data_IF_572225398108
#
_entry.id   IF_572225398108
#
_cell.length_a   1.000
_cell.length_b   1.000
_cell.length_c   1.000
_cell.angle_alpha   90.00
_cell.angle_beta   90.00
_cell.angle_gamma   90.00
#
_symmetry.space_group_name_H-M   'P 1'
#
loop_
_entity.id
_entity.type
_entity.pdbx_description
1 polymer ?
#
# COMPACT_ATOMS: atom_id res chain seq x y z
N UNK A 1 9.97 -14.01 4.61
CA UNK A 1 9.06 -13.47 3.82
C UNK A 1 7.36 -13.69 4.10
N UNK A 2 6.71 -12.62 3.79
CA UNK A 2 5.37 -12.37 4.30
C UNK A 2 4.76 -13.02 2.92
N UNK A 3 3.60 -13.54 3.79
CA UNK A 3 2.57 -14.48 2.98
C UNK A 3 1.84 -13.34 1.91
N UNK A 4 2.05 -13.61 0.38
CA UNK A 4 0.62 -12.67 -0.49
C UNK A 4 -0.46 -13.50 -0.69
N UNK A 5 -1.67 -12.66 -0.44
CA UNK A 5 -2.95 -13.14 -0.40
C UNK A 5 -2.93 -13.64 -2.60
N UNK A 6 -3.61 -14.05 -3.06
CA UNK A 6 -3.97 -14.21 -4.44
C UNK A 6 -4.73 -12.91 -4.67
N UNK A 7 -4.93 -12.25 -3.88
CA UNK A 7 -5.47 -10.52 -4.45
C UNK A 7 -4.34 -9.78 -4.71
N UNK A 8 -4.03 -10.20 -3.68
CA UNK A 8 -2.31 -9.09 -4.03
C UNK A 8 -1.42 -9.22 -5.00
N UNK A 9 -1.15 -10.57 -5.50
CA UNK A 9 -0.35 -10.70 -6.38
C UNK A 9 -0.93 -10.10 -8.10
N UNK A 10 -2.29 -10.71 -7.44
CA UNK A 10 -2.92 -9.97 -9.26
C UNK A 10 -2.78 -8.72 -9.42
N UNK A 11 -3.40 -7.91 -8.03
CA UNK A 11 -3.26 -6.25 -7.87
C UNK A 11 -1.73 -5.78 -8.45
N UNK A 12 -0.87 -6.85 -7.59
CA UNK A 12 0.75 -6.01 -8.19
C UNK A 12 0.75 -6.36 -9.64
N UNK A 13 0.49 -7.23 -10.13
CA UNK A 13 0.93 -7.73 -11.60
C UNK A 13 0.03 -6.29 -12.78
N UNK A 14 -1.64 -6.24 -12.04
CA UNK A 14 -2.55 -5.26 -13.29
C UNK A 14 -1.55 -3.93 -12.72
N UNK A 15 -1.42 -3.57 -11.60
CA UNK A 15 -0.65 -2.51 -11.56
C UNK A 15 1.20 -2.16 -11.94
N UNK A 16 1.51 -3.12 -12.25
CA UNK A 16 2.96 -3.35 -12.62
C UNK A 16 3.77 -2.50 -11.39
N UNK A 17 3.66 -3.17 -10.10
CA UNK A 17 3.74 -2.61 -8.75
C UNK A 17 4.97 -3.78 -8.46
N UNK A 18 6.66 -3.53 -8.59
CA UNK A 18 7.60 -4.68 -8.10
C UNK A 18 7.06 -5.24 -6.61
N UNK A 19 7.36 -6.58 -6.54
CA UNK A 19 7.59 -6.65 -5.01
C UNK A 19 8.76 -5.96 -4.47
N UNK A 20 9.84 -5.89 -4.76
CA UNK A 20 10.92 -4.54 -4.67
C UNK A 20 10.04 -3.47 -4.19
N UNK A 21 9.32 -2.79 -4.49
CA UNK A 21 8.54 -1.65 -3.76
C UNK A 21 7.67 -1.69 -2.94
N UNK A 22 6.98 -2.82 -2.68
CA UNK A 22 5.68 -3.33 -1.87
C UNK A 22 7.39 -3.35 -0.45
N UNK A 23 8.28 -3.98 -0.85
CA UNK A 23 9.46 -4.00 0.58
C UNK A 23 9.36 -3.15 0.91
N UNK A 24 9.94 -1.78 -0.04
CA UNK A 24 10.31 -0.48 0.49
C UNK A 24 9.15 0.25 1.38
N UNK A 25 7.89 0.38 0.93
CA UNK A 25 6.61 0.73 1.36
C UNK A 25 6.51 0.03 3.02
N UNK A 26 6.84 -1.17 3.14
CA UNK A 26 6.14 -2.05 4.21
C UNK A 26 7.65 -1.78 4.95
N UNK A 27 8.71 -1.30 4.82
CA UNK A 27 10.05 -1.11 5.41
C UNK A 27 9.92 0.50 6.02
N UNK A 28 9.96 1.38 5.15
CA UNK A 28 10.18 2.72 4.84
C UNK A 28 8.72 3.97 5.13
N UNK A 29 7.55 3.49 4.61
CA UNK A 29 6.53 3.60 4.33
C UNK A 29 5.45 3.96 6.47
N UNK A 30 4.96 5.18 5.99
CA UNK A 30 4.07 5.18 7.08
C UNK A 30 2.82 4.83 7.54
N UNK A 31 3.06 4.01 8.65
CA UNK A 31 1.88 3.12 9.33
C UNK A 31 0.77 3.66 9.24
N UNK A 32 -0.27 3.18 8.60
CA UNK A 32 -2.08 3.78 8.87
C UNK A 32 -2.65 2.83 9.75
N UNK A 33 -3.81 2.89 10.86
CA UNK A 33 -4.47 1.57 10.92
C UNK A 33 -5.60 1.95 10.40
N UNK A 34 -6.03 0.56 9.40
CA UNK A 34 -7.17 0.74 8.82
C UNK A 34 -8.50 -0.21 9.98
N UNK A 35 -9.42 -0.34 9.55
CA UNK A 35 -10.72 -1.34 10.20
C UNK A 35 -10.05 -2.76 9.64
N UNK A 36 -10.99 -3.71 11.17
CA UNK A 36 -10.54 -5.29 11.66
C UNK A 36 -9.16 -5.78 11.34
N UNK A 37 -8.23 -4.34 12.13
CA UNK A 37 -7.19 -5.21 12.61
C UNK A 37 -6.18 -4.82 11.37
N UNK A 38 -6.27 -4.14 10.46
CA UNK A 38 -5.87 -4.36 9.45
C UNK A 38 -4.76 -2.73 9.50
N UNK A 39 -3.30 -2.83 9.02
CA UNK A 39 -2.72 -1.72 8.53
C UNK A 39 -2.09 -1.62 7.35
N UNK A 40 -2.03 0.01 7.00
CA UNK A 40 -1.68 0.10 5.33
C UNK A 40 -0.34 0.77 5.78
N UNK A 41 0.16 0.46 5.16
CA UNK A 41 1.75 1.21 4.91
C UNK A 41 2.08 2.00 3.56
N UNK A 42 2.57 3.50 3.52
CA UNK A 42 1.87 4.18 2.34
C UNK A 42 3.05 4.41 2.17
N UNK A 43 4.66 4.81 1.29
CA UNK A 43 5.55 4.98 0.93
C UNK A 43 5.09 6.52 0.36
N UNK A 44 5.26 7.62 0.90
CA UNK A 44 5.16 9.06 0.79
C UNK A 44 6.79 9.63 -0.22
N UNK A 45 6.60 10.59 -0.16
CA UNK A 45 7.85 11.95 -0.91
C UNK A 45 8.20 11.73 0.46
N UNK A 46 8.11 12.15 1.60
CA UNK A 46 8.60 12.41 2.65
C UNK A 46 9.20 11.34 3.32
N UNK A 47 8.73 10.01 3.08
CA UNK A 47 9.11 8.85 3.61
C UNK A 47 9.85 8.42 2.93
N UNK A 48 9.80 8.56 1.68
CA UNK A 48 11.16 8.22 0.34
C UNK A 48 12.38 8.72 0.55
N UNK A 49 12.32 9.96 1.16
CA UNK A 49 13.35 11.11 1.02
C UNK A 49 14.24 10.75 2.21
N UNK A 50 13.41 10.48 3.69
CA UNK A 50 13.94 10.07 5.00
C UNK A 50 14.69 8.54 4.84
N UNK A 51 13.97 7.81 3.76
CA UNK A 51 14.96 6.49 3.44
C UNK A 51 16.21 6.46 2.92
N UNK A 52 16.30 7.57 1.93
CA UNK A 52 17.69 7.95 0.86
C UNK A 52 18.65 8.72 1.78
N UNK A 53 18.27 9.54 2.98
CA UNK A 53 18.85 10.24 3.76
C UNK A 53 19.74 9.00 4.80
N UNK A 54 19.03 7.91 5.05
CA UNK A 54 19.92 7.19 5.29
C UNK A 54 20.34 5.94 4.78
N UNK A 55 20.29 5.89 3.23
CA UNK A 55 20.97 5.07 2.48
C UNK A 55 20.72 4.32 1.51
N UNK A 56 19.39 4.26 1.46
CA UNK A 56 18.55 3.29 1.00
C UNK A 56 18.25 3.62 -0.47
N UNK A 57 18.37 2.86 -1.44
CA UNK A 57 17.89 3.09 -2.70
C UNK A 57 16.26 2.92 -2.74
N UNK A 58 15.96 3.93 -3.14
CA UNK A 58 14.41 4.03 -3.16
C UNK A 58 13.81 4.69 -4.74
N UNK A 59 14.12 3.99 -5.83
CA UNK A 59 13.05 4.50 -7.08
C UNK A 59 11.96 5.29 -6.91
N UNK A 60 12.02 6.06 -8.20
CA UNK A 60 11.19 7.17 -8.27
C UNK A 60 9.13 6.17 -8.34
N UNK A 61 9.58 4.92 -8.82
CA UNK A 61 7.89 3.83 -9.10
C UNK A 61 7.89 3.68 -7.84
N UNK A 62 8.53 3.66 -6.79
CA UNK A 62 7.89 2.81 -5.40
C UNK A 62 7.43 4.54 -4.48
N UNK A 63 7.05 5.25 -5.15
CA UNK A 63 6.98 6.54 -4.29
C UNK A 63 5.43 6.53 -4.74
N UNK A 64 4.84 6.27 -3.83
CA UNK A 64 3.19 6.50 -3.63
C UNK A 64 2.55 5.00 -3.35
N UNK A 65 3.25 3.98 -3.38
CA UNK A 65 3.04 2.61 -3.02
C UNK A 65 2.77 2.60 -1.81
N UNK A 66 1.04 2.37 -1.85
CA UNK A 66 0.20 1.47 -0.64
C UNK A 66 0.48 0.19 -0.66
N UNK A 67 0.69 -0.45 0.62
CA UNK A 67 0.49 -2.03 0.91
C UNK A 67 -0.85 -2.01 2.27
N UNK A 68 -1.65 -2.88 2.19
CA UNK A 68 -2.56 -3.08 3.00
C UNK A 68 -1.81 -4.94 3.57
N UNK A 69 -1.73 -4.86 4.90
CA UNK A 69 -1.34 -6.40 5.80
C UNK A 69 -2.72 -6.68 7.10
N UNK A 70 -3.29 -7.69 6.44
CA UNK A 70 -3.61 -8.02 7.91
C UNK A 70 -3.01 -8.44 9.44
N UNK A 71 -3.46 -8.79 10.37
CA UNK A 71 -2.57 -8.97 11.44
C UNK A 71 -1.91 -10.40 11.82
N UNK A 72 -1.72 -11.42 10.80
CA UNK A 72 -0.96 -12.38 10.73
C UNK A 72 -0.04 -11.79 9.56
N UNK A 73 0.06 -10.76 9.11
CA UNK A 73 1.05 -10.58 8.32
C UNK A 73 1.07 -10.70 6.92
N UNK A 74 -0.66 -10.94 6.36
CA UNK A 74 -0.63 -11.46 4.95
C UNK A 74 -0.78 -10.10 4.56
N UNK A 75 -0.12 -10.03 3.19
CA UNK A 75 -0.25 -9.01 2.16
C UNK A 75 -1.77 -9.25 1.58
N UNK A 76 -2.76 -8.22 1.66
CA UNK A 76 -4.31 -8.51 1.31
C UNK A 76 -4.13 -7.48 0.00
N UNK A 77 -3.62 -6.74 0.20
CA UNK A 77 -3.34 -5.82 -1.48
C UNK A 77 -2.62 -4.50 -1.32
N UNK A 78 -2.45 -4.32 -2.49
CA UNK A 78 -1.22 -3.33 -2.90
C UNK A 78 -1.74 -2.36 -4.66
N UNK A 79 -1.85 -1.18 -3.69
CA UNK A 79 -2.11 -0.08 -4.70
C UNK A 79 -0.92 0.79 -4.51
N UNK A 80 -1.41 1.91 -5.60
CA UNK A 80 -0.42 3.02 -6.34
C UNK A 80 -1.62 4.61 -5.88
N UNK A 81 -1.52 4.98 -4.93
CA UNK A 81 -2.07 6.48 -4.46
C UNK A 81 -0.96 7.34 -4.06
N UNK A 82 -1.45 8.66 -4.50
CA UNK A 82 -0.40 9.85 -4.85
C UNK A 82 -1.15 10.63 -3.27
N UNK A 83 -1.75 10.25 -3.09
CA UNK A 83 -3.16 10.59 -2.01
C UNK A 83 -3.19 9.53 -0.69
N UNK A 84 -2.54 9.67 0.24
CA UNK A 84 -2.87 9.05 1.19
C UNK A 84 -3.64 9.11 2.34
N UNK A 85 -4.52 10.04 2.18
CA UNK A 85 -6.30 10.67 2.37
C UNK A 85 -7.14 9.41 2.18
N UNK A 86 -6.61 8.85 0.79
CA UNK A 86 -7.79 7.94 0.56
C UNK A 86 -7.70 6.43 1.49
N UNK A 87 -6.36 6.45 1.65
CA UNK A 87 -6.05 4.98 2.67
C UNK A 87 -6.54 5.18 4.09
N UNK A 88 -7.14 6.22 4.60
CA UNK A 88 -7.32 6.02 5.49
C UNK A 88 -8.81 5.92 5.83
N UNK A 89 -9.23 5.86 7.09
CA UNK A 89 -10.74 4.69 7.49
C UNK A 89 -11.60 5.31 6.22
N UNK A 90 -12.13 6.79 6.58
CA UNK A 90 -12.86 7.57 5.33
C UNK A 90 -12.46 7.07 4.11
N UNK A 91 -11.54 7.58 3.45
CA UNK A 91 -11.02 7.24 1.97
C UNK A 91 -11.10 5.75 1.32
N UNK A 92 -11.08 4.78 2.30
CA UNK A 92 -11.63 3.03 2.17
C UNK A 92 -13.32 3.33 2.06
N UNK A 93 -14.03 3.31 3.00
CA UNK A 93 -15.31 3.40 2.98
C UNK A 93 -15.50 4.26 1.60
N UNK A 94 -15.47 4.89 0.95
CA UNK A 94 -15.89 5.64 -0.21
C UNK A 94 -15.56 4.46 -1.48
N UNK A 95 -14.24 3.87 -1.41
CA UNK A 95 -13.60 3.36 -2.26
C UNK A 95 -14.37 2.13 -2.62
N UNK A 96 -14.60 1.54 -1.12
CA UNK A 96 -15.03 0.31 -1.16
C UNK A 96 -16.85 0.53 -1.75
N UNK A 97 -17.45 1.74 -1.62
CA UNK A 97 -18.78 1.99 -1.48
C UNK A 97 -18.47 1.99 -3.27
N UNK A 98 -17.60 2.71 -3.69
CA UNK A 98 -17.69 3.18 -5.09
C UNK A 98 -17.61 1.76 -5.98
N UNK A 99 -17.13 0.49 -5.35
CA UNK A 99 -16.66 -0.87 -6.16
C UNK A 99 -17.66 -1.71 -5.64
N UNK A 100 -18.43 -1.54 -4.79
CA UNK A 100 -19.90 -2.05 -4.49
C UNK A 100 -20.86 -1.74 -5.44
N UNK A 101 -21.02 -0.57 -5.68
CA UNK A 101 -22.09 0.41 -6.43
C UNK A 101 -22.35 0.45 -7.78
N UNK A 102 -21.37 -0.58 -8.64
CA UNK A 102 -21.03 0.08 -10.09
C UNK A 102 -22.10 -1.45 -10.81
N UNK A 103 -23.39 -1.15 -11.12
CA UNK A 103 -24.16 -1.53 -12.29
C UNK A 103 -25.28 -0.46 -11.87
N UNK A 104 -25.26 -0.18 -13.53
CA UNK A 104 -27.10 0.39 -13.66
C UNK A 104 -27.30 -0.79 -14.06
#
# INVERSE_FOLDING_TARGET
>A
MRNWSHHADERASQRAIPRFDVELALTWGKRIRQFDGRTAYHLGRREADEAREQGAFVPQGAIGVAVVIADDETVITVVRSHDRRRLSRAGWREAVRRTAGGRP
#
